data_IF_085661334926
#
_entry.id   IF_085661334926
#
_cell.length_a   1.000
_cell.length_b   1.000
_cell.length_c   1.000
_cell.angle_alpha   90.00
_cell.angle_beta   90.00
_cell.angle_gamma   90.00
#
_symmetry.space_group_name_H-M   'P 1'
#
loop_
_entity.id
_entity.type
_entity.pdbx_description
1 polymer ?
#
# COMPACT_ATOMS: atom_id res chain seq x y z
N UNK A 1 15.58 -41.79 -61.00
CA UNK A 1 16.45 -40.30 -60.52
C UNK A 1 15.03 -39.35 -59.80
N UNK A 2 15.65 -39.36 -59.01
CA UNK A 2 14.93 -37.60 -58.22
C UNK A 2 13.33 -37.89 -58.35
N UNK A 3 12.51 -37.45 -57.18
CA UNK A 3 13.11 -36.39 -55.99
C UNK A 3 12.24 -36.90 -54.85
N UNK A 4 12.64 -36.59 -53.60
CA UNK A 4 12.01 -36.37 -52.64
C UNK A 4 11.25 -35.01 -52.33
N UNK A 5 10.18 -34.97 -52.12
CA UNK A 5 9.17 -33.71 -51.48
C UNK A 5 9.29 -34.10 -49.94
N UNK A 6 9.75 -34.22 -48.94
CA UNK A 6 9.95 -32.81 -48.30
C UNK A 6 8.29 -32.38 -47.61
N UNK A 7 8.54 -33.35 -45.98
CA UNK A 7 8.31 -31.77 -44.96
C UNK A 7 7.69 -30.84 -44.78
N UNK A 8 6.87 -30.07 -43.94
CA UNK A 8 6.49 -30.59 -42.91
C UNK A 8 5.20 -30.21 -42.04
N UNK A 9 4.62 -30.94 -41.07
CA UNK A 9 3.31 -30.81 -40.47
C UNK A 9 3.83 -29.42 -39.45
N UNK A 10 3.60 -28.37 -39.67
CA UNK A 10 3.85 -27.57 -38.11
C UNK A 10 2.67 -27.63 -37.19
N UNK A 11 2.95 -28.01 -35.95
CA UNK A 11 2.19 -28.28 -34.51
C UNK A 11 2.65 -26.88 -34.18
N UNK A 12 1.66 -26.05 -34.57
CA UNK A 12 1.20 -24.87 -33.67
C UNK A 12 0.89 -25.10 -32.66
N UNK A 13 1.36 -25.79 -31.23
CA UNK A 13 1.13 -25.68 -30.18
C UNK A 13 1.15 -24.43 -29.57
N UNK A 14 0.04 -24.10 -29.58
CA UNK A 14 -0.67 -22.50 -28.79
C UNK A 14 -0.31 -22.41 -27.32
N UNK A 15 0.89 -21.97 -26.85
CA UNK A 15 1.43 -21.95 -25.64
C UNK A 15 -0.04 -20.32 -25.33
N UNK A 16 -1.07 -20.89 -24.76
CA UNK A 16 -1.84 -19.80 -24.13
C UNK A 16 -1.68 -19.76 -22.80
N UNK A 17 -0.91 -18.18 -22.35
CA UNK A 17 -0.24 -17.93 -20.92
C UNK A 17 -2.04 -18.21 -19.82
N UNK A 18 -2.14 -19.45 -19.19
CA UNK A 18 -2.97 -19.58 -18.45
C UNK A 18 -2.47 -18.13 -16.99
N UNK A 19 -2.85 -17.26 -17.34
CA UNK A 19 -2.61 -16.41 -16.47
C UNK A 19 -4.14 -15.93 -15.66
N UNK A 20 -3.94 -17.86 -14.13
CA UNK A 20 -5.34 -17.76 -13.30
C UNK A 20 -4.90 -16.45 -12.44
N UNK A 21 -5.77 -16.07 -12.48
CA UNK A 21 -6.23 -15.22 -11.14
C UNK A 21 -5.93 -15.96 -9.87
N UNK A 22 -4.45 -15.61 -9.75
CA UNK A 22 -3.47 -16.25 -8.16
C UNK A 22 -4.91 -15.93 -7.05
N UNK A 23 -5.48 -17.34 -6.41
CA UNK A 23 -6.28 -17.21 -5.34
C UNK A 23 -5.84 -16.34 -4.60
N UNK A 24 -6.70 -15.69 -3.10
CA UNK A 24 -5.77 -15.03 -2.17
C UNK A 24 -4.47 -16.01 -1.84
N UNK A 25 -4.90 -17.00 -1.39
CA UNK A 25 -4.18 -18.05 -1.14
C UNK A 25 -2.59 -18.04 -1.64
N UNK A 26 -2.62 -18.07 -2.59
CA UNK A 26 -1.59 -17.67 -3.95
C UNK A 26 -0.77 -16.76 -4.04
N UNK A 27 -0.70 -15.57 -3.28
CA UNK A 27 0.01 -14.60 -2.70
C UNK A 27 0.66 -14.38 -1.19
N UNK A 28 0.37 -15.40 -0.58
CA UNK A 28 0.71 -14.99 0.88
C UNK A 28 2.45 -15.19 1.14
N UNK A 29 2.88 -14.18 1.68
CA UNK A 29 4.40 -14.14 1.18
C UNK A 29 4.91 -13.10 -0.10
N UNK A 30 4.24 -12.92 -1.11
CA UNK A 30 4.60 -12.18 -1.62
C UNK A 30 5.13 -10.49 -1.34
N UNK A 31 5.97 -10.22 -1.71
CA UNK A 31 6.12 -8.32 -1.58
C UNK A 31 6.62 -8.66 -3.80
N UNK A 32 6.27 -7.32 -4.22
CA UNK A 32 6.64 -6.89 -5.48
C UNK A 32 6.03 -5.70 -5.55
N UNK A 33 7.20 -5.08 -6.48
CA UNK A 33 7.25 -3.66 -6.75
C UNK A 33 7.68 -3.30 -8.40
N UNK A 34 6.28 -2.94 -9.06
CA UNK A 34 6.05 -3.02 -10.02
C UNK A 34 6.74 -1.47 -10.87
N UNK A 35 6.72 -0.99 -11.70
CA UNK A 35 7.17 0.16 -12.19
C UNK A 35 6.27 0.79 -13.72
N UNK A 36 6.53 2.07 -13.45
CA UNK A 36 5.90 2.85 -15.33
C UNK A 36 6.76 2.99 -16.18
N UNK A 37 7.94 2.89 -15.49
CA UNK A 37 9.28 2.57 -16.83
C UNK A 37 9.45 1.62 -17.11
N UNK A 38 8.38 0.63 -17.11
CA UNK A 38 8.65 -0.84 -17.87
C UNK A 38 10.14 -1.63 -17.48
N UNK A 39 10.89 -0.76 -16.24
CA UNK A 39 11.98 -2.09 -15.80
C UNK A 39 11.17 -3.68 -15.24
N UNK A 40 11.81 -4.34 -14.96
CA UNK A 40 11.29 -5.53 -14.55
C UNK A 40 10.56 -5.42 -13.16
N UNK A 41 10.02 -6.00 -12.37
CA UNK A 41 9.67 -5.94 -10.94
C UNK A 41 11.05 -6.72 -9.88
N UNK A 42 11.02 -5.83 -9.00
CA UNK A 42 11.67 -6.20 -7.36
C UNK A 42 10.51 -7.23 -6.58
N UNK A 43 11.16 -8.13 -6.12
CA UNK A 43 10.67 -9.23 -5.53
C UNK A 43 11.25 -9.68 -3.97
N UNK A 44 10.53 -10.04 -3.20
CA UNK A 44 11.04 -9.89 -1.64
C UNK A 44 11.48 -8.25 -1.05
N UNK A 45 11.79 -8.89 0.06
CA UNK A 45 12.00 -7.77 1.19
C UNK A 45 13.32 -6.85 1.36
N UNK A 46 14.22 -7.69 0.57
CA UNK A 46 15.45 -7.20 0.28
C UNK A 46 15.54 -6.14 -1.23
N UNK A 47 15.17 -7.30 -2.13
CA UNK A 47 15.85 -6.30 -3.44
C UNK A 47 14.28 -5.13 -3.37
N UNK A 48 13.14 -5.30 -3.18
CA UNK A 48 12.03 -3.74 -2.92
C UNK A 48 12.21 -2.78 -2.39
N UNK A 49 13.12 -3.21 -0.89
CA UNK A 49 13.70 -1.98 -0.27
C UNK A 49 14.56 -1.70 -0.27
N UNK A 50 15.64 -2.04 -1.43
CA UNK A 50 16.92 -1.25 -1.65
C UNK A 50 16.28 -0.57 -2.82
N UNK A 51 15.03 -0.20 -3.42
CA UNK A 51 14.92 0.91 -3.78
C UNK A 51 13.90 1.44 -3.16
N UNK A 52 13.25 0.73 -2.69
CA UNK A 52 11.89 2.09 -1.37
C UNK A 52 12.77 3.03 -0.36
N UNK A 53 14.13 2.56 -0.11
CA UNK A 53 14.56 3.38 1.05
C UNK A 53 15.57 4.85 -0.15
N UNK A 54 15.16 5.05 -1.25
CA UNK A 54 15.57 5.78 -2.04
C UNK A 54 14.67 7.01 -1.37
N UNK A 55 13.34 6.64 -1.27
CA UNK A 55 12.47 7.85 -1.06
C UNK A 55 12.04 7.68 0.54
N UNK A 56 12.52 7.10 1.12
CA UNK A 56 12.24 6.97 2.65
C UNK A 56 11.37 5.49 2.85
N UNK A 57 11.28 4.86 1.89
CA UNK A 57 10.31 4.04 2.40
C UNK A 57 10.81 2.67 2.78
N UNK A 58 10.15 1.57 3.73
CA UNK A 58 10.58 0.29 3.94
C UNK A 58 9.00 -0.34 4.45
N UNK A 59 9.75 -1.94 3.97
CA UNK A 59 8.69 -2.77 4.37
C UNK A 59 9.48 -3.73 4.85
N UNK A 60 8.65 -4.51 5.84
CA UNK A 60 9.31 -5.04 6.42
C UNK A 60 7.73 -6.52 7.16
N UNK A 61 7.81 -7.42 7.63
CA UNK A 61 6.96 -8.12 8.35
C UNK A 61 7.49 -8.21 10.23
N UNK A 62 6.02 -8.38 10.69
CA UNK A 62 5.88 -8.72 11.85
C UNK A 62 5.31 -9.78 12.48
N UNK A 63 4.93 -10.45 13.54
CA UNK A 63 4.81 -11.67 13.79
C UNK A 63 2.76 -10.92 14.29
N UNK A 64 2.36 -11.24 13.84
CA UNK A 64 0.96 -11.70 14.13
C UNK A 64 0.85 -12.25 15.54
N UNK A 65 0.54 -11.18 17.06
CA UNK A 65 -0.06 -11.36 18.27
C UNK A 65 -1.04 -12.59 18.55
N UNK A 66 -0.78 -13.81 19.11
CA UNK A 66 -1.74 -14.90 19.42
C UNK A 66 -3.73 -14.09 19.73
N UNK A 67 -3.62 -12.96 20.37
CA UNK A 67 -4.24 -12.17 20.85
C UNK A 67 -5.54 -11.68 19.68
N UNK A 68 -4.58 -11.39 18.56
CA UNK A 68 -5.66 -10.69 17.90
C UNK A 68 -6.05 -12.33 16.70
N UNK A 69 -5.61 -13.45 16.97
CA UNK A 69 -5.88 -14.13 15.99
C UNK A 69 -7.63 -14.39 15.50
N UNK A 70 -8.30 -13.93 17.31
CA UNK A 70 -10.11 -14.23 16.91
C UNK A 70 -10.37 -13.09 16.53
N UNK A 71 -10.11 -12.05 16.43
CA UNK A 71 -10.48 -10.53 15.40
C UNK A 71 -10.19 -10.92 14.21
N UNK A 72 -8.82 -11.37 13.73
CA UNK A 72 -8.50 -11.85 12.45
C UNK A 72 -9.51 -12.77 11.76
N UNK A 73 -9.53 -13.62 12.05
CA UNK A 73 -10.50 -14.87 11.61
C UNK A 73 -11.68 -14.40 11.92
N UNK A 74 -12.55 -13.72 12.73
CA UNK A 74 -13.68 -13.04 12.38
C UNK A 74 -13.64 -12.15 10.78
N UNK A 75 -12.86 -10.90 10.88
CA UNK A 75 -12.77 -10.35 10.28
C UNK A 75 -12.25 -10.54 8.60
N UNK A 76 -12.71 -12.11 8.32
CA UNK A 76 -12.97 -12.49 7.16
C UNK A 76 -13.95 -12.19 6.47
N UNK A 77 -15.08 -12.47 7.16
CA UNK A 77 -16.96 -12.77 7.08
C UNK A 77 -17.64 -11.54 7.15
N UNK A 78 -17.17 -11.19 8.29
CA UNK A 78 -17.98 -10.01 8.75
C UNK A 78 -16.79 -8.25 9.30
N UNK A 79 -17.50 -7.25 9.03
CA UNK A 79 -16.71 -6.15 9.83
C UNK A 79 -16.09 -6.07 11.29
N UNK A 80 -15.32 -5.71 11.78
CA UNK A 80 -15.29 -6.15 13.57
C UNK A 80 -15.76 -5.20 13.96
N UNK A 81 -16.47 -5.32 15.45
CA UNK A 81 -16.89 -4.66 16.33
C UNK A 81 -15.87 -3.41 17.01
N UNK A 82 -16.45 -2.68 17.68
CA UNK A 82 -15.68 -1.40 18.48
C UNK A 82 -14.50 -2.04 19.39
N UNK A 83 -14.75 -3.07 20.10
CA UNK A 83 -14.32 -3.81 21.23
C UNK A 83 -13.07 -4.62 20.49
N UNK A 84 -13.37 -5.09 19.31
CA UNK A 84 -12.37 -5.93 18.52
C UNK A 84 -11.17 -5.23 17.93
N UNK A 85 -11.80 -3.95 16.92
CA UNK A 85 -10.73 -2.71 17.11
C UNK A 85 -9.99 -2.14 18.02
N UNK A 86 -10.55 -2.09 19.46
CA UNK A 86 -9.40 -1.67 20.17
C UNK A 86 -8.83 -2.78 20.84
N UNK A 87 -8.88 -3.92 20.83
CA UNK A 87 -8.34 -4.96 20.84
C UNK A 87 -7.30 -5.19 19.89
N UNK A 88 -7.43 -5.24 18.70
CA UNK A 88 -6.51 -5.02 16.91
C UNK A 88 -5.71 -3.88 17.60
N UNK A 89 -5.60 -2.75 17.86
CA UNK A 89 -4.49 -1.66 17.98
C UNK A 89 -3.88 -1.63 19.45
N UNK A 90 -4.28 -2.86 20.91
CA UNK A 90 -4.09 -3.11 21.39
C UNK A 90 -2.43 -3.53 21.31
N UNK A 91 -2.91 -4.88 20.33
CA UNK A 91 -2.09 -5.98 20.15
C UNK A 91 -1.18 -5.66 19.05
N UNK A 92 -0.96 -4.79 18.14
CA UNK A 92 -0.62 -4.14 17.47
C UNK A 92 0.13 -3.08 17.81
N UNK A 93 0.54 -2.45 18.96
CA UNK A 93 0.58 -1.15 19.26
C UNK A 93 2.12 -0.61 19.30
N UNK A 94 1.89 0.41 18.85
CA UNK A 94 3.77 1.49 18.36
C UNK A 94 3.14 2.42 19.82
N UNK A 95 4.62 2.11 20.44
CA UNK A 95 4.89 3.05 21.30
C UNK A 95 5.58 4.11 20.43
N UNK A 96 5.75 5.56 20.79
CA UNK A 96 6.74 6.37 20.35
C UNK A 96 8.53 6.30 19.98
N UNK A 97 8.71 4.93 20.56
CA UNK A 97 9.89 4.54 20.30
C UNK A 97 9.77 3.66 19.22
N UNK A 98 8.98 2.93 19.07
CA UNK A 98 9.13 1.96 18.26
C UNK A 98 8.59 2.45 16.95
N UNK A 99 7.62 3.68 16.85
CA UNK A 99 7.16 4.39 15.35
C UNK A 99 9.11 5.22 15.02
N UNK A 100 9.86 5.62 16.29
CA UNK A 100 10.56 6.66 15.79
C UNK A 100 11.66 5.37 15.40
N UNK A 101 11.81 3.94 15.25
CA UNK A 101 12.57 2.62 15.25
C UNK A 101 12.37 2.47 13.98
N UNK A 102 10.99 2.47 13.29
CA UNK A 102 10.24 2.64 11.94
C UNK A 102 11.00 3.26 10.92
N UNK A 103 11.08 4.49 11.47
CA UNK A 103 11.53 5.95 10.21
C UNK A 103 12.93 5.75 10.77
N UNK A 104 13.27 5.43 11.66
CA UNK A 104 15.14 5.39 11.52
C UNK A 104 15.58 3.87 10.50
N UNK A 105 14.67 2.89 10.71
CA UNK A 105 15.08 1.86 10.13
C UNK A 105 14.81 2.08 8.44
N UNK A 106 13.77 2.81 7.94
CA UNK A 106 12.98 3.60 6.52
C UNK A 106 14.53 4.41 6.20
N UNK A 107 15.77 4.98 7.09
CA UNK A 107 16.93 5.78 6.64
C UNK A 107 16.57 7.05 7.25
N UNK A 108 15.50 7.66 7.38
CA UNK A 108 15.14 8.78 7.55
C UNK A 108 15.14 9.14 9.41
N UNK A 109 14.84 10.67 9.22
CA UNK A 109 14.72 11.48 10.41
C UNK A 109 13.33 12.01 10.72
N UNK A 110 12.45 11.87 11.66
CA UNK A 110 11.50 12.00 12.01
C UNK A 110 11.08 13.62 11.53
N UNK A 111 9.75 13.44 10.97
CA UNK A 111 9.32 15.08 10.42
C UNK A 111 9.42 16.23 11.63
N UNK A 112 9.09 15.62 12.95
CA UNK A 112 9.08 16.70 13.96
C UNK A 112 10.12 16.03 15.15
N UNK A 113 10.69 16.91 15.53
CA UNK A 113 11.13 16.09 16.67
C UNK A 113 10.50 15.38 17.99
N UNK A 114 11.75 14.24 17.69
CA UNK A 114 10.84 13.50 18.88
C UNK A 114 9.57 12.39 18.32
N UNK A 115 9.20 12.79 17.24
CA UNK A 115 8.02 12.29 16.29
C UNK A 115 6.70 13.52 16.61
N UNK A 116 6.42 14.29 17.15
CA UNK A 116 5.32 15.04 17.42
C UNK A 116 4.54 14.81 18.05
N UNK A 117 3.00 14.96 17.57
CA UNK A 117 1.57 14.37 18.26
C UNK A 117 1.46 12.62 17.58
N UNK A 118 1.32 11.99 18.70
CA UNK A 118 0.86 10.57 18.18
C UNK A 118 -0.52 10.45 18.23
N UNK A 119 -1.81 11.55 18.50
CA UNK A 119 -2.80 11.49 18.16
C UNK A 119 -2.84 12.42 16.94
N UNK A 120 -2.23 12.90 16.14
CA UNK A 120 -2.53 13.42 15.07
C UNK A 120 -3.85 12.80 13.79
N UNK A 121 -4.36 14.09 13.20
CA UNK A 121 -5.80 14.17 12.46
C UNK A 121 -5.74 14.77 11.37
N UNK A 122 -6.68 14.52 10.63
CA UNK A 122 -7.38 15.30 9.57
C UNK A 122 -8.05 15.90 10.25
N UNK A 123 -8.63 17.24 9.89
CA UNK A 123 -9.51 17.86 10.59
C UNK A 123 -11.23 17.27 10.69
N UNK A 124 -11.49 17.59 11.73
CA UNK A 124 -12.66 16.83 12.01
C UNK A 124 -13.11 15.20 11.69
N UNK A 125 -11.83 14.82 12.13
CA UNK A 125 -12.03 13.01 11.90
C UNK A 125 -11.07 12.97 12.90
N UNK A 126 -11.55 11.29 13.28
CA UNK A 126 -10.68 10.81 14.92
C UNK A 126 -9.24 10.90 14.42
N UNK A 127 -8.20 10.64 15.29
CA UNK A 127 -7.29 10.50 15.76
C UNK A 127 -6.56 9.43 15.06
N UNK A 128 -5.27 8.85 14.60
CA UNK A 128 -4.96 8.08 15.03
C UNK A 128 -4.01 7.45 16.10
N UNK A 129 -4.14 6.23 16.44
CA UNK A 129 -4.25 5.18 15.53
C UNK A 129 -5.74 4.50 14.89
N UNK A 130 -5.51 4.12 13.74
CA UNK A 130 -7.49 3.85 13.00
C UNK A 130 -6.92 2.30 12.54
N UNK A 131 -7.97 1.60 12.66
CA UNK A 131 -8.36 0.40 12.13
C UNK A 131 -8.98 0.76 10.72
N UNK A 132 -8.34 0.46 9.62
CA UNK A 132 -9.22 0.53 8.02
C UNK A 132 -9.74 -0.96 7.83
N UNK A 133 -11.17 -1.71 8.12
CA UNK A 133 -11.93 -2.68 7.84
C UNK A 133 -12.59 -2.68 6.32
N UNK A 134 -12.01 -3.20 5.33
CA UNK A 134 -12.49 -3.81 3.97
C UNK A 134 -14.60 -4.12 4.31
N UNK A 135 -15.01 -4.96 5.02
CA UNK A 135 -16.55 -5.45 5.50
C UNK A 135 -17.36 -3.93 6.23
N UNK A 136 -16.33 -3.01 6.96
CA UNK A 136 -17.29 -2.15 7.04
C UNK A 136 -17.44 -0.72 5.53
N UNK A 137 -16.62 -1.03 4.53
CA UNK A 137 -16.77 -0.30 3.60
C UNK A 137 -17.95 -1.08 2.56
N UNK A 138 -19.29 -0.08 2.40
CA UNK A 138 -19.56 -0.74 1.16
C UNK A 138 -19.40 -0.16 -0.17
N UNK A 139 -20.36 -0.47 -1.26
CA UNK A 139 -20.06 -0.09 -2.66
C UNK A 139 -19.47 1.14 -3.03
N UNK A 140 -19.69 1.97 -2.18
CA UNK A 140 -20.00 3.62 -2.65
C UNK A 140 -18.58 4.24 -1.78
N UNK A 141 -18.85 3.77 -0.49
CA UNK A 141 -17.66 3.83 0.23
C UNK A 141 -16.37 3.51 -0.58
N UNK A 142 -16.29 2.17 -0.62
CA UNK A 142 -15.33 1.67 -1.19
C UNK A 142 -14.59 2.85 -2.99
N UNK A 143 -15.34 3.45 -3.70
CA UNK A 143 -15.36 4.41 -4.64
C UNK A 143 -14.81 5.56 -4.22
N UNK A 144 -15.61 5.99 -2.66
CA UNK A 144 -14.90 7.26 -2.22
C UNK A 144 -13.58 7.10 -1.91
N UNK A 145 -13.23 5.99 -1.23
CA UNK A 145 -11.93 6.01 -0.73
C UNK A 145 -11.03 5.37 -2.04
N UNK A 146 -11.43 4.98 -2.80
CA UNK A 146 -10.41 4.50 -4.05
C UNK A 146 -9.92 6.34 -4.78
N UNK A 147 -11.46 7.31 -5.05
CA UNK A 147 -11.04 8.41 -5.26
C UNK A 147 -10.21 9.55 -4.46
N UNK A 148 -9.94 9.24 -2.74
CA UNK A 148 -9.67 10.03 -1.66
C UNK A 148 -8.37 9.38 -1.86
N UNK A 149 -7.85 7.89 -1.83
CA UNK A 149 -6.22 7.44 -1.42
C UNK A 149 -5.66 7.13 -3.11
N UNK A 150 -6.38 6.98 -4.04
CA UNK A 150 -5.56 6.31 -5.47
C UNK A 150 -5.27 7.43 -5.92
N UNK A 151 -5.24 8.66 -5.82
CA UNK A 151 -3.79 9.56 -6.35
C UNK A 151 -3.01 9.44 -5.70
N UNK A 152 -1.98 10.00 -5.69
CA UNK A 152 -0.63 10.33 -5.51
C UNK A 152 -1.08 11.18 -5.11
N UNK A 153 -0.62 11.60 -3.55
CA UNK A 153 -1.01 12.66 -2.41
C UNK A 153 0.05 12.89 -1.53
N UNK A 154 0.52 13.81 -0.75
CA UNK A 154 1.11 14.23 0.29
C UNK A 154 0.21 15.07 1.60
N UNK A 155 0.81 14.62 2.55
CA UNK A 155 0.15 14.86 3.78
C UNK A 155 1.02 15.43 5.03
N UNK A 156 0.21 17.18 4.80
CA UNK A 156 1.35 18.29 5.30
C UNK A 156 0.58 18.75 6.06
N UNK A 157 0.69 19.30 7.51
CA UNK A 157 0.18 20.83 7.70
C UNK A 157 0.03 22.01 6.51
N UNK A 158 -0.19 23.42 7.50
CA UNK A 158 -0.50 24.32 6.67
C UNK A 158 0.99 25.12 6.47
N UNK A 159 1.66 24.64 7.60
CA UNK A 159 3.66 25.23 7.47
C UNK A 159 4.36 24.19 6.30
N UNK A 160 3.42 23.58 5.91
CA UNK A 160 4.41 22.53 5.03
C UNK A 160 4.85 21.39 5.97
N UNK A 161 4.92 21.13 7.16
CA UNK A 161 5.44 19.58 8.60
C UNK A 161 4.58 18.79 8.11
N UNK A 162 5.51 17.49 7.26
CA UNK A 162 4.76 16.18 7.25
C UNK A 162 4.84 15.44 8.08
N UNK A 163 3.57 14.73 7.99
CA UNK A 163 3.58 13.30 9.17
C UNK A 163 4.88 12.28 8.30
N UNK A 164 4.34 11.65 9.71
CA UNK A 164 5.25 9.89 9.69
C UNK A 164 4.41 8.62 9.65
N UNK A 165 4.29 8.01 8.39
CA UNK A 165 3.00 6.60 8.60
C UNK A 165 3.52 5.96 8.51
N UNK A 166 2.70 4.80 9.36
CA UNK A 166 3.66 3.02 9.75
C UNK A 166 1.86 2.69 9.59
N UNK A 167 2.01 1.74 8.64
CA UNK A 167 0.66 1.06 8.33
C UNK A 167 1.18 -0.90 8.50
N UNK A 168 0.43 -1.60 9.01
CA UNK A 168 0.95 -2.74 9.55
C UNK A 168 -0.79 -3.60 8.72
N UNK A 169 -0.80 -4.29 7.79
CA UNK A 169 -1.61 -5.00 7.09
C UNK A 169 -1.20 -6.67 7.86
N UNK A 170 -2.75 -6.58 8.44
CA UNK A 170 -3.07 -7.78 9.45
C UNK A 170 -3.89 -8.76 9.02
N UNK A 171 -4.41 -8.88 7.98
CA UNK A 171 -5.14 -10.04 7.57
C UNK A 171 -5.74 -9.23 6.14
N UNK A 172 -5.96 -10.28 5.15
CA UNK A 172 -6.32 -10.48 3.75
C UNK A 172 -5.74 -9.85 2.80
N UNK A 173 -5.35 -8.96 1.79
CA UNK A 173 -4.87 -8.98 0.51
C UNK A 173 -5.33 -9.39 -0.74
N UNK A 174 -4.33 -9.08 -1.40
CA UNK A 174 -3.12 -8.75 -1.77
C UNK A 174 -3.73 -6.84 -1.70
N UNK A 175 -2.71 -6.17 -0.92
CA UNK A 175 -3.05 -4.76 -0.89
C UNK A 175 -2.19 -3.86 -1.34
N UNK A 176 -2.27 -2.65 -1.89
CA UNK A 176 -1.31 -1.97 -2.99
C UNK A 176 -1.34 -0.78 -2.47
N UNK A 177 -0.15 -0.26 -2.28
CA UNK A 177 0.17 0.97 -2.24
C UNK A 177 1.42 1.54 -3.42
N UNK A 178 1.39 3.03 -3.22
CA UNK A 178 1.82 3.52 -4.44
C UNK A 178 3.08 4.37 -3.65
N UNK A 179 4.29 4.56 -4.74
CA UNK A 179 5.08 5.37 -4.26
C UNK A 179 5.64 6.27 -5.25
N UNK A 180 5.92 7.51 -5.79
CA UNK A 180 6.81 8.48 -6.88
C UNK A 180 8.42 8.14 -6.14
N UNK A 181 9.08 7.34 -6.95
CA UNK A 181 10.18 6.90 -6.87
C UNK A 181 11.23 7.95 -8.25
N UNK A 182 12.46 8.43 -7.53
CA UNK A 182 13.56 9.03 -8.32
C UNK A 182 13.27 8.93 -10.01
N UNK A 183 13.13 9.91 -10.82
CA UNK A 183 12.82 10.10 -12.41
C UNK A 183 11.29 9.90 -12.61
N UNK A 184 10.35 10.41 -11.92
CA UNK A 184 9.17 10.51 -12.61
C UNK A 184 8.77 8.70 -12.78
N UNK A 185 8.56 8.33 -11.83
CA UNK A 185 8.34 6.90 -11.97
C UNK A 185 7.54 6.20 -10.94
N UNK A 186 6.49 5.82 -11.17
CA UNK A 186 5.90 5.61 -9.96
C UNK A 186 6.04 3.68 -9.86
N UNK A 187 5.73 3.50 -8.13
CA UNK A 187 6.10 2.32 -7.68
C UNK A 187 5.16 2.08 -7.20
N UNK A 188 4.40 1.03 -7.98
CA UNK A 188 3.09 -0.21 -7.52
C UNK A 188 3.72 -1.34 -6.78
N UNK A 189 3.38 -1.14 -5.18
CA UNK A 189 4.06 -2.25 -4.00
C UNK A 189 2.43 -2.79 -4.13
N UNK A 190 3.14 -4.13 -4.41
CA UNK A 190 1.68 -5.14 -3.84
C UNK A 190 2.41 -5.93 -2.40
N UNK A 191 1.91 -6.17 -1.80
CA UNK A 191 1.97 -6.80 -0.23
C UNK A 191 1.18 -8.28 -0.52
N UNK A 192 1.59 -9.22 -0.50
CA UNK A 192 1.08 -10.16 -0.55
C UNK A 192 -0.16 -10.28 0.44
N UNK A 193 -1.10 -11.61 0.47
CA UNK A 193 -2.14 -12.11 1.22
C UNK A 193 -1.60 -12.64 2.94
N UNK A 194 -2.12 -11.86 3.96
CA UNK A 194 -1.77 -12.11 5.62
C UNK A 194 -3.22 -12.83 5.57
N UNK A 195 -2.89 -14.06 5.76
CA UNK A 195 -3.39 -15.34 6.64
C UNK A 195 -3.31 -15.55 8.31
N UNK A 196 -4.02 -16.64 9.07
CA UNK A 196 -3.91 -16.43 10.25
C UNK A 196 -2.34 -17.00 10.74
N UNK A 197 -1.42 -18.01 9.96
CA UNK A 197 -0.56 -18.69 10.07
C UNK A 197 1.05 -17.69 9.82
N UNK A 198 0.73 -16.29 8.83
CA UNK A 198 1.14 -15.75 8.54
C UNK A 198 2.08 -14.46 9.37
N UNK A 199 2.78 -14.04 7.96
CA UNK A 199 3.40 -12.60 9.07
C UNK A 199 2.28 -11.44 8.76
N UNK A 200 2.25 -10.23 9.86
CA UNK A 200 1.57 -8.95 9.07
C UNK A 200 2.55 -8.32 8.32
N UNK A 201 2.47 -7.40 7.09
CA UNK A 201 3.31 -6.61 6.70
C UNK A 201 3.34 -5.39 7.68
N UNK A 202 4.11 -4.41 7.36
CA UNK A 202 4.63 -3.19 8.08
C UNK A 202 5.22 -2.33 7.24
N UNK A 203 4.82 -1.36 7.26
CA UNK A 203 5.14 -0.18 5.72
C UNK A 203 5.71 1.16 6.76
N UNK A 204 6.51 1.69 7.20
CA UNK A 204 6.88 2.98 7.13
C UNK A 204 7.17 4.15 6.05
N UNK A 205 6.22 4.99 5.84
CA UNK A 205 6.65 5.98 4.47
C UNK A 205 6.72 7.12 5.09
N UNK A 206 6.96 8.67 4.30
CA UNK A 206 6.66 9.94 4.76
C UNK A 206 5.55 10.27 4.51
N UNK A 207 4.89 10.89 4.57
CA UNK A 207 3.46 11.51 4.26
C UNK A 207 3.96 12.62 2.95
N UNK A 208 5.54 13.33 3.35
CA UNK A 208 5.21 14.41 2.12
C UNK A 208 6.12 14.09 1.57
N UNK A 209 6.12 12.80 0.94
CA UNK A 209 6.63 12.48 -0.07
C UNK A 209 5.26 11.70 -1.22
N UNK A 210 5.23 11.99 -2.03
CA UNK A 210 3.62 11.35 -2.99
C UNK A 210 3.80 10.19 -3.07
N UNK A 211 2.51 9.71 -2.42
CA UNK A 211 2.21 8.34 -1.85
C UNK A 211 0.82 7.96 -2.47
N UNK A 212 0.74 6.77 -2.65
CA UNK A 212 -0.96 6.47 -2.69
C UNK A 212 -1.57 5.26 -2.30
N UNK A 213 -3.01 4.66 -2.14
CA UNK A 213 -3.15 3.58 -2.26
C UNK A 213 -4.50 2.78 -2.50
N UNK A 214 -4.74 1.75 -3.04
CA UNK A 214 -5.59 0.78 -3.59
C UNK A 214 -6.54 0.14 -2.48
N UNK A 215 -7.45 0.49 -1.87
CA UNK A 215 -8.16 -1.14 -0.81
C UNK A 215 -8.87 -1.18 -1.57
N UNK A 216 -8.59 -2.33 -2.34
CA UNK A 216 -9.54 -3.11 -3.15
C UNK A 216 -9.62 -4.94 -2.48
N UNK A 217 -9.03 -5.26 -1.22
CA UNK A 217 -9.12 -7.11 -0.74
C UNK A 217 -10.77 -7.02 -1.15
N UNK A 218 -11.09 -8.38 -0.83
CA UNK A 218 -12.21 -9.07 -0.48
C UNK A 218 -12.61 -8.41 1.01
N UNK A 219 -11.85 -8.54 1.39
CA UNK A 219 -12.16 -8.49 3.15
C UNK A 219 -10.23 -8.11 3.62
N UNK A 220 -10.38 -7.39 4.95
CA UNK A 220 -8.45 -7.72 5.43
C UNK A 220 -8.94 -6.31 5.98
N UNK A 221 -8.10 -6.06 7.09
CA UNK A 221 -7.42 -5.06 8.35
C UNK A 221 -6.39 -4.61 8.13
N UNK A 222 -6.37 -3.24 8.26
CA UNK A 222 -4.90 -2.74 8.28
C UNK A 222 -4.92 -1.90 9.70
N UNK A 223 -4.04 -1.68 10.43
CA UNK A 223 -3.63 -0.77 11.74
C UNK A 223 -2.79 -0.18 11.47
N UNK A 224 -3.22 1.33 11.28
CA UNK A 224 -2.54 2.41 11.03
C UNK A 224 -1.91 3.43 12.06
N UNK A 225 -1.03 3.49 11.79
CA UNK A 225 -0.57 4.80 12.93
C UNK A 225 0.15 6.05 11.80
N UNK A 226 -0.38 7.30 12.34
CA UNK A 226 0.63 7.91 11.83
C UNK A 226 0.99 9.34 12.82
N UNK A 227 2.20 10.07 13.13
CA UNK A 227 2.70 11.22 13.64
C UNK A 227 3.14 12.15 13.68
N UNK A 228 3.38 13.53 13.85
CA UNK A 228 4.11 14.73 13.29
C UNK A 228 3.02 16.01 13.75
N UNK A 229 2.46 16.44 13.12
CA UNK A 229 1.95 18.27 13.61
C UNK A 229 0.86 17.86 14.57
N UNK A 230 -0.22 18.18 15.19
CA UNK A 230 -1.74 18.03 15.47
C UNK A 230 -2.42 17.53 14.80
N UNK A 231 -2.77 18.54 13.57
CA UNK A 231 -3.22 18.38 12.40
C UNK A 231 -2.81 18.22 10.95
N UNK A 232 -2.68 17.67 10.13
CA UNK A 232 -2.58 17.89 8.70
C UNK A 232 -3.86 17.66 7.77
N UNK A 233 -3.48 17.95 6.26
CA UNK A 233 -4.43 17.83 5.25
C UNK A 233 -3.85 16.97 4.43
N UNK A 234 -4.63 16.31 3.27
CA UNK A 234 -4.68 15.85 1.96
C UNK A 234 -4.15 16.35 0.86
N UNK A 235 -2.86 16.89 0.36
CA UNK A 235 -3.00 17.73 -0.33
C UNK A 235 -2.63 17.04 -1.94
N UNK A 236 -3.23 17.54 -3.43
CA UNK A 236 -3.16 16.98 -4.71
C UNK A 236 -2.28 17.55 -5.53
N UNK A 237 -2.13 18.71 -4.82
CA UNK A 237 -2.22 19.82 -6.47
C UNK A 237 -0.88 19.32 -6.77
N UNK A 238 -0.44 19.96 -8.57
CA UNK A 238 0.50 19.71 -8.42
C UNK A 238 1.50 21.02 -8.26
N UNK A 239 1.37 21.85 -8.11
CA UNK A 239 2.03 22.92 -7.29
C UNK A 239 2.45 22.55 -5.98
N UNK A 240 3.29 21.87 -5.33
CA UNK A 240 2.99 21.38 -3.87
C UNK A 240 4.95 21.23 -3.37
N UNK A 241 4.79 21.19 -2.32
CA UNK A 241 6.09 21.36 -1.40
C UNK A 241 6.91 20.22 -1.64
N UNK A 242 6.83 19.10 -2.14
CA UNK A 242 7.49 18.41 -2.42
C UNK A 242 8.37 18.23 -3.89
N UNK A 243 7.45 19.37 -4.73
CA UNK A 243 8.27 19.30 -6.32
C UNK A 243 8.12 18.44 -7.01
N UNK A 244 6.79 17.55 -6.70
CA UNK A 244 6.38 16.79 -7.46
C UNK A 244 5.10 17.02 -8.68
N UNK A 245 5.42 16.80 -9.66
CA UNK A 245 4.22 16.88 -10.86
C UNK A 245 3.65 15.66 -10.98
N UNK A 246 3.85 14.71 -10.20
CA UNK A 246 2.87 13.77 -10.10
C UNK A 246 2.02 14.06 -9.13
N UNK A 247 1.85 14.34 -7.82
CA UNK A 247 0.92 14.47 -6.84
C UNK A 247 -0.46 14.96 -7.92
N UNK A 248 -1.76 14.21 -7.50
CA UNK A 248 -2.62 14.44 -8.09
C UNK A 248 -3.34 13.40 -9.38
N UNK A 249 -1.89 12.77 -9.28
CA UNK A 249 -2.02 11.69 -10.74
C UNK A 249 -1.85 10.45 -10.11
N UNK A 250 -2.24 9.45 -10.81
CA UNK A 250 -1.58 8.07 -10.74
C UNK A 250 -1.93 7.07 -11.97
N UNK A 251 -0.78 6.35 -12.30
CA UNK A 251 -0.79 6.05 -13.93
C UNK A 251 -1.02 4.60 -13.66
N UNK A 252 -1.04 3.79 -12.55
CA UNK A 252 -1.66 2.65 -12.06
C UNK A 252 -3.48 2.72 -12.06
N UNK A 253 -4.03 3.91 -12.00
CA UNK A 253 -5.38 3.56 -11.94
C UNK A 253 -6.15 4.30 -12.84
N UNK A 254 -7.25 3.68 -13.77
CA UNK A 254 -7.88 4.56 -14.61
C UNK A 254 -9.10 5.49 -13.43
N UNK A 255 -9.48 6.31 -13.48
CA UNK A 255 -9.88 7.34 -13.20
C UNK A 255 -11.10 8.07 -14.11
N UNK A 256 -11.03 7.87 -15.33
CA UNK A 256 -11.78 8.09 -16.61
C UNK A 256 -13.37 7.77 -16.46
N UNK A 257 -13.59 6.40 -15.78
CA UNK A 257 -15.08 6.28 -14.88
C UNK A 257 -15.64 6.69 -13.87
N UNK A 258 -16.81 6.10 -13.75
CA UNK A 258 -17.12 6.44 -12.47
C UNK A 258 -16.72 6.10 -11.31
N UNK A 259 -16.20 4.40 -11.15
CA UNK A 259 -15.39 3.63 -10.15
C UNK A 259 -13.75 3.56 -10.81
N UNK A 260 -12.95 4.10 -10.15
CA UNK A 260 -11.69 4.08 -10.52
C UNK A 260 -11.41 2.68 -10.55
N UNK A 261 -10.62 1.91 -11.22
CA UNK A 261 -10.26 0.54 -11.24
C UNK A 261 -8.71 0.68 -11.51
N UNK A 262 -7.92 -0.32 -10.72
CA UNK A 262 -6.59 -0.95 -10.68
C UNK A 262 -5.84 -1.47 -12.38
N UNK A 263 -5.15 -1.02 -12.64
CA UNK A 263 -4.54 -1.57 -14.17
C UNK A 263 -3.40 -2.17 -13.30
N UNK A 264 -3.35 -3.70 -14.15
CA UNK A 264 -2.40 -4.34 -14.97
C UNK A 264 -1.14 -4.08 -15.41
N UNK A 265 -1.36 -2.82 -16.57
CA UNK A 265 -0.33 -1.96 -17.48
C UNK A 265 -0.58 -0.58 -17.07
N UNK A 266 0.68 0.27 -17.02
CA UNK A 266 0.36 1.85 -16.20
C UNK A 266 -0.28 2.51 -17.80
N UNK A 267 -0.82 3.75 -17.26
CA UNK A 267 -1.03 4.42 -18.34
C UNK A 267 0.16 5.17 -19.34
N UNK A 268 -0.09 5.47 -20.55
CA UNK A 268 1.03 6.21 -20.76
C UNK A 268 0.59 7.44 -20.90
N UNK A 269 1.52 8.57 -20.61
CA UNK A 269 1.88 10.11 -20.81
C UNK A 269 1.28 10.62 -20.04
N UNK A 270 1.74 10.91 -18.75
CA UNK A 270 1.64 11.95 -17.17
C UNK A 270 2.58 12.98 -17.46
#
# INVERSE_FOLDING_TARGET
>A
MKLLSKLAAAAAVLWLPAHGLAGAADTAGLLELEYTDGRPASLGVEDVNAVLQRVGVRVGTVAIPDQALPVLEASRSRAITAEEEAQLISAFELTREDLLAEIAAAGREPTVENGGSLTTSEPGVAPYPKVYDMNKMDAETRVWVHKKFGPLHINHAEDGTGIDEVMTVVSGGPWVWFFELPGDVIGKLILGHVGPEGEAWRISYPGIRPHGGFLNPEYGLVVAYAHGPEQFEIHFDADNVAGSRLNGTNAWIDFSGDKPVLLDTPLIGN
#
